data_IF_856266944039
#
_entry.id   IF_856266944039
#
_cell.length_a   1.000
_cell.length_b   1.000
_cell.length_c   1.000
_cell.angle_alpha   90.00
_cell.angle_beta   90.00
_cell.angle_gamma   90.00
#
_symmetry.space_group_name_H-M   'P 1'
#
loop_
_entity.id
_entity.type
_entity.pdbx_description
1 polymer ?
#
# COMPACT_ATOMS: atom_id res chain seq x y z
N UNK A 1 -9.10 0.80 -5.75
CA UNK A 1 -7.55 1.44 -5.39
C UNK A 1 -7.72 2.72 -6.40
N UNK A 2 -7.18 4.40 -6.00
CA UNK A 2 -7.01 4.75 -6.63
C UNK A 2 -5.56 5.59 -6.08
N UNK A 3 -4.86 5.73 -7.29
CA UNK A 3 -3.25 6.30 -7.25
C UNK A 3 -3.38 7.11 -8.21
N UNK A 4 -2.22 8.17 -7.62
CA UNK A 4 -1.86 9.74 -7.80
C UNK A 4 -0.69 9.38 -7.84
N UNK A 5 0.30 10.53 -8.71
CA UNK A 5 1.90 10.33 -9.13
C UNK A 5 1.74 11.96 -8.71
N UNK A 6 2.35 12.68 -8.05
CA UNK A 6 2.72 14.24 -8.18
C UNK A 6 4.32 14.71 -7.25
N UNK A 7 5.04 15.36 -8.17
CA UNK A 7 5.92 15.57 -7.80
C UNK A 7 6.84 14.57 -7.19
N UNK A 8 6.84 13.28 -8.30
CA UNK A 8 7.72 11.75 -8.05
C UNK A 8 7.22 11.43 -6.45
N UNK A 9 6.17 11.63 -5.96
CA UNK A 9 5.18 10.93 -4.46
C UNK A 9 4.21 10.42 -5.39
N UNK A 10 4.24 8.57 -5.17
CA UNK A 10 3.15 8.23 -5.07
C UNK A 10 2.22 7.94 -4.02
N UNK A 11 0.87 8.52 -4.15
CA UNK A 11 -0.07 8.45 -2.95
C UNK A 11 -1.14 7.67 -3.42
N UNK A 12 -1.56 7.01 -2.68
CA UNK A 12 -2.86 6.05 -2.66
C UNK A 12 -3.93 5.57 -1.88
N UNK A 13 -4.97 5.73 -2.20
CA UNK A 13 -5.79 5.26 -1.32
C UNK A 13 -7.09 3.97 -1.95
N UNK A 14 -7.04 3.32 -0.99
CA UNK A 14 -7.53 1.38 -1.63
C UNK A 14 -8.46 1.18 0.16
N UNK A 15 -10.13 1.39 -1.02
CA UNK A 15 -10.46 0.49 0.31
C UNK A 15 -10.40 -1.40 -0.25
N UNK A 16 -10.64 -1.82 0.90
CA UNK A 16 -10.78 -3.92 0.91
C UNK A 16 -11.51 -4.03 1.65
N UNK A 17 -12.07 -5.37 1.67
CA UNK A 17 -13.06 -6.16 2.44
C UNK A 17 -12.03 -7.60 2.81
N UNK A 18 -11.98 -7.69 4.03
CA UNK A 18 -11.39 -9.16 4.65
C UNK A 18 -12.17 -10.33 4.23
N UNK A 19 -11.48 -11.07 4.42
CA UNK A 19 -12.37 -13.04 4.77
C UNK A 19 -13.77 -12.73 5.17
N UNK A 20 -14.10 -11.91 6.32
CA UNK A 20 -14.82 -11.67 7.07
C UNK A 20 -15.96 -10.66 6.67
N UNK A 21 -15.84 -9.76 5.79
CA UNK A 21 -16.50 -8.83 5.19
C UNK A 21 -16.18 -7.77 5.50
N UNK A 22 -15.27 -7.73 6.66
CA UNK A 22 -15.01 -6.19 7.27
C UNK A 22 -14.06 -5.20 6.56
N UNK A 23 -14.69 -4.44 6.24
CA UNK A 23 -13.93 -2.92 5.66
C UNK A 23 -12.44 -3.11 5.93
N UNK A 24 -11.29 -2.94 5.30
CA UNK A 24 -10.12 -2.05 5.82
C UNK A 24 -10.15 -0.67 4.70
N UNK A 25 -9.24 0.12 4.79
CA UNK A 25 -8.74 1.10 4.22
C UNK A 25 -7.44 1.09 4.21
N UNK A 26 -6.41 0.91 3.48
CA UNK A 26 -5.45 0.83 3.52
C UNK A 26 -4.88 2.62 2.24
N UNK A 27 -3.86 3.10 2.79
CA UNK A 27 -2.65 4.30 2.19
C UNK A 27 -1.69 3.62 1.87
N UNK A 28 -1.02 4.36 0.80
CA UNK A 28 0.29 3.89 0.43
C UNK A 28 0.72 5.04 0.05
N UNK A 29 2.66 5.17 0.85
CA UNK A 29 2.84 6.45 -0.02
C UNK A 29 4.38 5.71 -0.43
N UNK A 30 4.89 6.99 -1.42
CA UNK A 30 6.24 6.30 -1.83
C UNK A 30 6.73 7.51 -2.74
N UNK A 31 7.90 7.99 -2.07
CA UNK A 31 8.76 8.91 -2.84
C UNK A 31 9.90 7.94 -4.01
N UNK A 32 9.30 7.83 -5.15
CA UNK A 32 9.63 7.26 -6.31
C UNK A 32 11.03 7.96 -6.54
N UNK A 33 11.51 9.42 -6.48
CA UNK A 33 12.43 9.89 -6.70
C UNK A 33 13.89 9.51 -5.93
N UNK A 34 13.52 8.13 -4.10
CA UNK A 34 14.68 8.18 -3.74
C UNK A 34 14.50 6.60 -3.69
N UNK A 35 14.20 5.86 -4.71
CA UNK A 35 14.18 4.50 -4.36
C UNK A 35 12.63 3.60 -4.92
N UNK A 36 12.82 2.63 -4.74
CA UNK A 36 12.05 1.53 -4.43
C UNK A 36 11.43 1.09 -3.38
N UNK A 37 11.57 2.19 -2.25
CA UNK A 37 10.90 1.69 -0.90
C UNK A 37 9.67 2.60 -0.59
N UNK A 38 8.49 2.30 -0.17
CA UNK A 38 7.30 2.78 0.27
C UNK A 38 6.63 2.35 1.76
N UNK A 39 5.84 2.99 1.77
CA UNK A 39 5.35 2.66 3.27
C UNK A 39 3.41 3.00 2.82
N UNK A 40 3.16 1.74 3.37
CA UNK A 40 1.41 1.32 3.15
C UNK A 40 0.73 1.12 5.09
N UNK A 41 -0.12 1.76 5.38
CA UNK A 41 -0.97 2.35 6.19
C UNK A 41 -2.19 1.36 6.07
N UNK A 42 -2.44 0.64 7.12
CA UNK A 42 -3.84 -0.25 6.96
C UNK A 42 -4.63 0.23 8.05
N UNK A 43 -5.56 0.02 8.10
CA UNK A 43 -6.85 0.72 8.68
C UNK A 43 -7.94 -0.19 8.89
N UNK A 44 -8.09 -0.62 9.74
CA UNK A 44 -9.73 -1.76 9.84
C UNK A 44 -10.46 -0.54 10.80
N UNK A 45 -11.76 -0.71 9.61
CA UNK A 45 -12.74 0.20 9.83
C UNK A 45 -14.02 -0.66 10.45
N UNK A 46 -14.43 -2.00 10.45
CA UNK A 46 -15.12 -3.25 11.05
C UNK A 46 -14.58 -4.14 11.78
N UNK A 47 -15.44 -4.53 12.62
CA UNK A 47 -15.09 -6.26 12.78
C UNK A 47 -13.64 -6.00 13.90
N UNK A 48 -13.23 -7.42 14.10
CA UNK A 48 -12.02 -7.37 15.27
C UNK A 48 -11.05 -6.48 14.93
N UNK A 49 -10.70 -5.95 13.97
CA UNK A 49 -9.70 -4.78 13.48
C UNK A 49 -10.08 -3.71 13.56
N UNK A 50 -11.48 -3.32 14.14
CA UNK A 50 -11.96 -1.70 14.25
C UNK A 50 -10.91 -0.47 14.77
N UNK A 51 -10.30 0.58 14.14
CA UNK A 51 -9.34 1.20 14.81
C UNK A 51 -7.98 0.89 14.87
N UNK A 52 -8.25 -0.11 14.21
CA UNK A 52 -6.48 -0.95 14.46
C UNK A 52 -5.89 -0.87 13.40
N UNK A 53 -4.57 0.20 13.73
CA UNK A 53 -3.18 0.65 12.43
C UNK A 53 -2.72 -0.26 12.13
N UNK A 54 -2.19 -0.87 11.06
CA UNK A 54 -0.95 -1.43 11.18
C UNK A 54 -0.46 -0.51 9.81
N UNK A 55 1.22 -0.53 10.13
CA UNK A 55 2.00 -0.32 9.30
C UNK A 55 2.85 -1.60 8.62
N UNK A 56 3.02 -1.24 7.17
CA UNK A 56 3.98 -1.92 6.43
C UNK A 56 5.02 -1.44 5.97
N UNK A 57 5.83 -2.02 5.49
CA UNK A 57 7.30 -1.48 4.37
C UNK A 57 6.98 -2.35 3.68
N UNK A 58 6.77 -1.41 2.11
CA UNK A 58 6.76 -2.43 0.97
C UNK A 58 8.31 -2.10 -0.11
N UNK A 59 8.46 -2.62 -0.91
CA UNK A 59 9.54 -2.67 -1.88
C UNK A 59 8.98 -3.20 -3.40
N UNK A 60 9.22 -2.23 -4.17
CA UNK A 60 8.32 -2.22 -5.58
C UNK A 60 10.00 -2.95 -6.33
N UNK A 61 10.24 -3.93 -6.72
CA UNK A 61 10.75 -4.34 -7.60
C UNK A 61 10.36 -3.78 -9.22
N UNK A 62 10.85 -3.37 -10.29
CA UNK A 62 10.32 -3.21 -11.26
C UNK A 62 11.91 -4.50 -12.27
N UNK A 63 11.03 -5.37 -12.82
CA UNK A 63 11.78 -6.09 -13.59
C UNK A 63 11.75 -6.22 -15.29
N UNK A 64 10.76 -5.41 -15.49
CA UNK A 64 11.03 -5.14 -17.15
C UNK A 64 10.20 -3.85 -17.23
N UNK A 65 11.30 -2.67 -17.55
CA UNK A 65 10.33 -1.88 -17.48
C UNK A 65 9.96 -1.15 -19.23
N UNK A 66 9.79 -2.17 -19.86
CA UNK A 66 9.36 -2.42 -21.17
C UNK A 66 8.13 -2.84 -21.35
N UNK A 67 7.86 -3.77 -20.36
CA UNK A 67 6.61 -4.21 -20.07
C UNK A 67 5.85 -3.93 -19.21
N UNK A 68 6.48 -3.49 -18.28
CA UNK A 68 6.40 -2.74 -17.39
C UNK A 68 5.40 -3.53 -15.89
N UNK A 69 6.26 -4.81 -15.78
CA UNK A 69 6.25 -5.90 -14.97
C UNK A 69 7.11 -5.60 -14.16
N UNK A 70 6.20 -5.41 -12.58
CA UNK A 70 7.08 -5.24 -11.16
C UNK A 70 6.12 -6.48 -10.35
N UNK A 71 6.56 -6.44 -9.02
CA UNK A 71 6.50 -7.18 -8.24
C UNK A 71 6.76 -6.56 -6.96
N UNK A 72 6.01 -6.66 -5.34
CA UNK A 72 5.97 -5.83 -5.01
C UNK A 72 5.79 -6.38 -3.26
N UNK A 73 7.09 -6.53 -2.64
CA UNK A 73 7.34 -7.61 -1.48
C UNK A 73 6.53 -6.71 -0.25
N UNK A 74 5.94 -6.80 0.57
CA UNK A 74 5.64 -6.25 1.91
C UNK A 74 5.48 -6.68 2.81
N UNK A 75 5.80 -6.06 3.83
CA UNK A 75 6.48 -6.46 5.83
C UNK A 75 5.90 -5.54 6.29
N UNK A 76 4.52 -6.71 7.26
CA UNK A 76 3.88 -5.57 8.33
C UNK A 76 4.15 -5.92 9.67
N UNK A 77 4.03 -4.54 10.06
CA UNK A 77 4.67 -4.86 11.65
C UNK A 77 2.84 -4.77 11.89
N UNK A 78 2.59 -5.94 13.25
CA UNK A 78 0.71 -5.62 13.95
C UNK A 78 1.21 -5.17 14.93
#
# INVERSE_FOLDING_TARGET
CLVNVKNSILTGSCQGSDKDGDIEFTTVERDISKGNKGIMKRIGRTGKYNNSTSTCEYVVELTDFTVGVGYLTASCKE
#
